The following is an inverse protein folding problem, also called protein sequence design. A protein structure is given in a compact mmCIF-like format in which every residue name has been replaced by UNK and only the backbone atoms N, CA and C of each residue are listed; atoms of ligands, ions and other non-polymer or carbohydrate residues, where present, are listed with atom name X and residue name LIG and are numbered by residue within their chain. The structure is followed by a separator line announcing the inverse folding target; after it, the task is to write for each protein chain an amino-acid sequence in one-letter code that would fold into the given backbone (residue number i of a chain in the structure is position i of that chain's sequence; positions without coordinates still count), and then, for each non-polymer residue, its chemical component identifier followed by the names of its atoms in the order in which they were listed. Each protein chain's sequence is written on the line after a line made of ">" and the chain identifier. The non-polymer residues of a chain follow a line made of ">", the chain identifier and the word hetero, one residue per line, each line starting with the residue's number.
data_IF_179835700585
#
_entry.id   IF_179835700585
#
_cell.length_a   1.000
_cell.length_b   1.000
_cell.length_c   1.000
_cell.angle_alpha   90.00
_cell.angle_beta   90.00
_cell.angle_gamma   90.00
#
_symmetry.space_group_name_H-M   'P 1'
#
loop_
_entity.id
_entity.type
_entity.pdbx_description
1 polymer ?
#
# COMPACT_ATOMS: atom_id res chain seq x y z
N UNK A 1 -18.11 15.90 14.42
CA UNK A 1 -17.23 16.29 13.16
C UNK A 1 -16.01 16.74 12.69
N UNK A 2 -15.84 17.65 14.07
CA UNK A 2 -14.28 18.39 13.57
C UNK A 2 -13.33 18.12 13.72
N UNK A 3 -13.05 17.12 13.72
CA UNK A 3 -11.22 15.79 13.93
C UNK A 3 -10.88 15.17 12.85
N UNK A 4 -12.07 14.63 11.96
CA UNK A 4 -12.07 13.93 10.95
C UNK A 4 -11.09 14.14 10.13
N UNK A 5 -10.18 15.16 9.88
CA UNK A 5 -9.72 15.68 8.78
C UNK A 5 -8.30 16.35 9.31
N UNK A 6 -8.07 15.80 10.65
CA UNK A 6 -6.44 16.27 11.61
C UNK A 6 -5.41 15.49 11.24
N UNK A 7 -4.90 15.86 10.25
CA UNK A 7 -3.37 15.85 9.93
C UNK A 7 -2.98 14.92 10.42
N UNK A 8 -2.44 15.46 12.09
CA UNK A 8 -1.81 14.33 13.24
C UNK A 8 -2.46 13.34 13.84
N UNK A 9 -3.89 12.98 13.23
CA UNK A 9 -4.45 12.24 13.69
C UNK A 9 -4.42 10.90 12.91
N UNK A 10 -4.01 9.14 13.86
CA UNK A 10 -3.16 7.99 13.89
C UNK A 10 -3.77 7.41 12.41
N UNK A 11 -5.13 7.98 12.13
CA UNK A 11 -5.65 7.36 10.29
C UNK A 11 -5.19 8.04 9.35
N UNK A 12 -4.43 9.34 9.94
CA UNK A 12 -3.86 9.88 8.66
C UNK A 12 -2.56 8.88 8.22
N UNK A 13 -1.82 8.52 9.66
CA UNK A 13 -0.52 7.92 10.09
C UNK A 13 -0.63 6.22 9.34
N UNK A 14 -1.75 6.27 9.06
CA UNK A 14 -1.89 4.32 8.65
C UNK A 14 -1.81 4.43 7.39
N UNK A 15 -1.85 5.07 6.44
CA UNK A 15 -2.06 4.73 4.88
C UNK A 15 -0.35 5.27 4.90
N UNK A 16 -0.02 6.14 5.37
CA UNK A 16 1.55 6.45 5.79
C UNK A 16 2.71 4.87 5.73
N UNK A 17 2.57 4.35 6.80
CA UNK A 17 2.79 3.38 7.66
C UNK A 17 2.62 2.07 6.97
N UNK A 18 1.69 2.00 6.28
CA UNK A 18 1.24 0.59 5.19
C UNK A 18 2.28 1.17 4.05
N UNK A 19 2.06 2.24 3.25
CA UNK A 19 3.04 2.53 1.97
C UNK A 19 4.47 1.90 2.51
N UNK A 20 4.89 2.89 3.74
CA UNK A 20 6.61 2.33 4.18
C UNK A 20 6.78 1.04 4.74
N UNK A 21 5.52 0.29 5.10
CA UNK A 21 5.71 -1.26 5.43
C UNK A 21 5.54 -1.73 3.76
N UNK A 22 4.61 -1.43 3.15
CA UNK A 22 5.13 -2.17 1.74
C UNK A 22 6.25 -2.07 1.02
N UNK A 23 6.85 -0.85 0.88
CA UNK A 23 7.72 -0.42 1.08
C UNK A 23 9.11 -1.11 0.95
N UNK A 24 9.04 -1.33 2.22
CA UNK A 24 10.32 -2.09 2.92
C UNK A 24 10.52 -3.59 2.51
N UNK A 25 9.29 -4.67 1.74
CA UNK A 25 8.78 -5.85 1.05
C UNK A 25 9.60 -5.96 0.13
N UNK A 26 10.61 -7.29 -0.32
CA UNK A 26 10.80 -7.66 -1.03
C UNK A 26 10.29 -7.78 -2.63
N UNK A 27 10.24 -7.75 -3.39
CA UNK A 27 9.70 -7.86 -4.50
C UNK A 27 8.82 -9.67 -4.67
N UNK A 28 9.92 -10.56 -4.14
CA UNK A 28 8.92 -11.55 -3.66
C UNK A 28 7.80 -11.72 -3.27
N UNK A 29 7.99 -11.35 -1.89
CA UNK A 29 6.77 -10.93 -0.72
C UNK A 29 5.75 -10.17 -1.41
N UNK A 30 6.02 -8.82 -2.38
CA UNK A 30 5.02 -8.10 -2.86
C UNK A 30 3.95 -8.93 -3.98
N UNK A 31 4.81 -9.90 -4.42
CA UNK A 31 4.14 -10.86 -5.55
C UNK A 31 3.13 -11.57 -4.52
N UNK A 32 4.09 -11.96 -3.96
CA UNK A 32 2.68 -13.47 -2.98
C UNK A 32 1.92 -12.27 -2.26
N UNK A 33 1.75 -11.48 -2.27
CA UNK A 33 0.75 -10.65 -1.50
C UNK A 33 -0.14 -10.47 -2.28
N UNK A 34 0.22 -9.81 -3.69
CA UNK A 34 -1.00 -9.07 -4.70
C UNK A 34 -1.38 -10.45 -4.94
N UNK A 35 -0.73 -11.78 -5.40
CA UNK A 35 -1.52 -13.11 -5.17
C UNK A 35 -2.40 -13.35 -4.90
N UNK A 36 -3.04 -13.28 -3.40
CA UNK A 36 -3.78 -12.95 -2.23
C UNK A 36 -4.42 -11.86 -2.28
N UNK A 37 -4.17 -11.09 -2.88
CA UNK A 37 -4.86 -9.35 -2.83
C UNK A 37 -6.45 -9.32 -2.27
N UNK A 38 -7.11 -10.46 -2.54
CA UNK A 38 -8.58 -10.26 -2.26
C UNK A 38 -8.55 -10.65 -0.91
N UNK A 39 -7.81 -11.30 -0.02
CA UNK A 39 -7.79 -11.30 1.57
C UNK A 39 -6.42 -10.04 2.12
N UNK A 40 -6.29 -9.24 1.70
CA UNK A 40 -5.41 -8.32 2.13
C UNK A 40 -6.37 -6.80 2.73
N UNK A 41 -5.61 -6.40 4.07
CA UNK A 41 -6.28 -5.21 4.29
C UNK A 41 -6.53 -4.10 3.64
N UNK A 42 -5.54 -3.84 2.99
CA UNK A 42 -4.89 -2.54 1.96
C UNK A 42 -5.01 -3.00 0.51
N UNK A 43 -5.78 -3.40 -0.36
CA UNK A 43 -6.01 -4.11 -1.47
C UNK A 43 -5.27 -3.16 -2.32
N UNK A 44 -6.06 -2.22 -2.32
CA UNK A 44 -5.81 -0.64 -3.21
C UNK A 44 -4.23 -0.33 -3.27
N UNK A 45 -3.81 0.18 -1.97
CA UNK A 45 -1.97 0.16 -1.84
C UNK A 45 -0.97 -0.90 -1.72
N UNK A 46 -1.34 -1.86 -2.21
CA UNK A 46 -0.76 -3.44 -2.54
C UNK A 46 -0.58 -2.81 -4.09
N UNK A 47 -2.12 -3.11 -4.79
CA UNK A 47 -1.70 -3.11 -5.89
C UNK A 47 -1.25 -1.49 -7.05
N UNK A 48 -1.43 -1.02 -6.13
CA UNK A 48 -0.50 0.37 -6.35
C UNK A 48 0.97 0.40 -6.44
N UNK A 49 1.68 -0.22 -5.22
CA UNK A 49 2.97 -0.57 -4.93
C UNK A 49 3.08 -1.76 -6.11
N UNK A 50 2.58 -3.26 -6.19
CA UNK A 50 2.54 -4.07 -7.07
C UNK A 50 3.04 -3.61 -8.31
N UNK A 51 1.89 -2.38 -8.81
CA UNK A 51 1.84 -1.70 -10.64
C UNK A 51 3.14 -0.82 -10.07
N UNK A 52 3.52 0.01 -9.67
CA UNK A 52 4.85 0.95 -9.39
C UNK A 52 6.32 0.34 -9.79
N UNK A 53 6.13 -1.26 -9.37
CA UNK A 53 7.20 -1.86 -9.35
C UNK A 53 7.21 -2.68 -10.35
N UNK A 54 6.13 -3.43 -10.88
CA UNK A 54 6.06 -4.34 -12.25
C UNK A 54 5.98 -3.96 -13.31
N UNK A 55 4.98 -3.08 -13.33
CA UNK A 55 4.27 -2.58 -14.59
C UNK A 55 5.10 -1.59 -15.49
N UNK A 56 5.82 -2.28 -16.31
CA UNK A 56 6.69 -1.81 -17.08
C UNK A 56 6.41 -0.94 -18.18
N UNK A 57 6.76 0.59 -17.73
CA UNK A 57 6.09 1.43 -18.37
C UNK A 57 6.81 1.30 -20.25
N UNK A 58 5.79 0.92 -21.01
CA UNK A 58 5.91 1.39 -21.76
C UNK A 58 6.16 2.70 -22.16
N UNK A 59 7.27 2.88 -22.63
CA UNK A 59 7.69 4.86 -23.30
C UNK A 59 6.92 4.42 -24.31
#
# INVERSE_FOLDING_TARGET
>A
MKNLLDPNHDYLKTETNVKKYLQSLSDAQIKSYYEMIEFTTFPLLLAQEYSKRFKKTKK
#
